data_IF_501768302432
#
_entry.id   IF_501768302432
#
_cell.length_a   1.000
_cell.length_b   1.000
_cell.length_c   1.000
_cell.angle_alpha   90.00
_cell.angle_beta   90.00
_cell.angle_gamma   90.00
#
_symmetry.space_group_name_H-M   'P 1'
#
loop_
_entity.id
_entity.type
_entity.pdbx_description
1 polymer ?
#
# COMPACT_ATOMS: atom_id res chain seq x y z
N UNK A 1 -16.43 9.25 17.55
CA UNK A 1 -15.19 9.50 16.20
C UNK A 1 -15.35 7.63 15.72
N UNK A 2 -16.35 7.32 14.88
CA UNK A 2 -15.72 6.14 14.79
C UNK A 2 -14.65 5.28 14.04
N UNK A 3 -13.89 4.28 14.59
CA UNK A 3 -13.07 3.89 14.78
C UNK A 3 -12.58 4.04 12.80
N UNK A 4 -11.37 3.94 12.68
CA UNK A 4 -10.70 3.70 11.02
C UNK A 4 -10.88 2.50 10.71
N UNK A 5 -11.70 1.55 10.44
CA UNK A 5 -12.40 0.35 10.12
C UNK A 5 -10.63 -0.91 9.83
N UNK A 6 -10.37 -1.64 10.01
CA UNK A 6 -9.17 -2.57 9.12
C UNK A 6 -9.18 -2.48 7.90
N UNK A 7 -8.07 -2.27 7.49
CA UNK A 7 -8.01 -2.27 5.86
C UNK A 7 -6.98 -3.20 5.45
N UNK A 8 -7.72 -4.62 4.57
CA UNK A 8 -6.91 -5.44 4.28
C UNK A 8 -6.96 -5.71 2.60
N UNK A 9 -5.55 -4.90 2.04
CA UNK A 9 -5.32 -4.82 0.92
C UNK A 9 -6.24 -3.43 0.24
N UNK A 10 -6.02 -3.01 -0.65
CA UNK A 10 -7.19 -2.35 -1.36
C UNK A 10 -6.61 -2.24 -3.59
N UNK A 11 -7.52 -1.35 -3.81
CA UNK A 11 -7.32 -1.14 -5.52
C UNK A 11 -7.85 -0.01 -5.74
N UNK A 12 -7.27 0.50 -6.87
CA UNK A 12 -7.48 1.96 -7.55
C UNK A 12 -8.45 1.66 -8.12
N UNK A 13 -9.66 3.04 -8.05
CA UNK A 13 -10.64 3.31 -9.03
C UNK A 13 -10.69 3.06 -9.94
N UNK A 14 -11.14 2.83 -11.27
CA UNK A 14 -10.67 2.45 -12.62
C UNK A 14 -10.97 3.93 -12.92
N UNK A 15 -10.25 4.46 -14.33
CA UNK A 15 -9.65 5.80 -14.47
C UNK A 15 -9.70 7.01 -13.80
N UNK A 16 -9.44 6.34 -12.32
CA UNK A 16 -8.50 7.72 -11.24
C UNK A 16 -6.84 8.01 -11.64
N UNK A 17 -6.45 6.49 -11.56
CA UNK A 17 -5.00 6.49 -12.16
C UNK A 17 -4.52 7.44 -13.48
N UNK A 18 -3.31 7.98 -13.63
CA UNK A 18 -3.09 8.74 -15.22
C UNK A 18 -2.19 7.94 -15.53
N UNK A 19 -1.52 6.96 -14.68
CA UNK A 19 0.09 6.39 -15.19
C UNK A 19 1.12 6.91 -14.49
N UNK A 20 0.52 7.83 -13.24
CA UNK A 20 1.95 8.21 -12.22
C UNK A 20 2.63 7.12 -12.07
N UNK A 21 4.00 6.62 -11.83
CA UNK A 21 4.76 5.67 -10.87
C UNK A 21 4.69 6.29 -9.29
N UNK A 22 4.52 7.20 -8.84
CA UNK A 22 4.56 7.49 -7.52
C UNK A 22 3.13 8.21 -7.34
N UNK A 23 1.90 7.99 -6.50
CA UNK A 23 0.96 8.71 -6.32
C UNK A 23 0.09 8.51 -5.08
N UNK A 24 -0.59 9.51 -4.52
CA UNK A 24 -1.33 9.64 -3.40
C UNK A 24 -3.05 8.78 -3.79
N UNK A 25 -2.92 7.74 -2.98
CA UNK A 25 -4.72 7.37 -3.06
C UNK A 25 -5.63 8.43 -1.91
N UNK A 26 -6.46 8.63 -2.62
CA UNK A 26 -7.65 8.65 -1.16
C UNK A 26 -8.27 7.77 -0.94
N UNK A 27 -8.04 8.17 0.65
CA UNK A 27 -8.43 7.17 1.67
C UNK A 27 -7.38 6.74 2.67
N UNK A 28 -6.12 6.64 2.19
CA UNK A 28 -5.08 5.84 2.72
C UNK A 28 -4.06 7.03 2.99
N UNK A 29 -4.11 7.85 3.70
CA UNK A 29 -3.75 9.43 4.44
C UNK A 29 -2.51 8.75 5.30
N UNK A 30 -1.36 8.85 4.25
CA UNK A 30 0.24 8.87 5.07
C UNK A 30 1.01 7.99 4.13
N UNK A 31 0.15 7.03 3.27
CA UNK A 31 0.56 6.41 2.26
C UNK A 31 1.10 6.57 0.91
N UNK A 32 1.86 6.27 0.59
CA UNK A 32 2.14 6.54 -1.44
C UNK A 32 2.06 5.05 -1.62
N UNK A 33 1.39 4.98 -2.93
CA UNK A 33 1.45 3.81 -3.60
C UNK A 33 2.29 4.41 -4.91
N UNK A 34 3.04 3.14 -5.73
CA UNK A 34 3.89 3.03 -6.88
C UNK A 34 3.75 2.41 -7.58
N UNK A 35 3.75 2.44 -8.80
CA UNK A 35 3.97 1.70 -10.37
C UNK A 35 4.89 0.73 -9.72
N UNK A 36 4.54 -0.66 -10.59
CA UNK A 36 5.62 -1.70 -10.43
C UNK A 36 6.86 -1.27 -11.25
N UNK A 37 6.67 -0.07 -12.40
CA UNK A 37 7.87 0.22 -12.95
C UNK A 37 8.60 1.40 -12.12
N UNK A 38 8.31 1.97 -11.23
CA UNK A 38 8.82 2.39 -9.91
C UNK A 38 9.58 1.07 -8.99
N UNK A 39 8.78 0.43 -8.60
CA UNK A 39 9.47 -0.74 -8.09
C UNK A 39 10.78 -1.07 -8.66
N UNK A 40 10.93 -1.38 -9.63
CA UNK A 40 11.59 -2.31 -10.56
C UNK A 40 12.95 -1.09 -10.77
N UNK A 41 12.75 0.45 -10.61
CA UNK A 41 13.38 1.28 -10.49
C UNK A 41 14.70 1.42 -9.25
N UNK A 42 14.05 1.30 -8.41
CA UNK A 42 14.12 1.19 -6.91
C UNK A 42 14.83 0.13 -6.76
N UNK A 43 14.55 -1.28 -7.42
CA UNK A 43 15.50 -2.64 -7.16
C UNK A 43 16.81 -2.32 -7.89
N UNK A 44 16.93 -1.87 -9.07
CA UNK A 44 17.69 -1.74 -10.07
C UNK A 44 18.77 -0.63 -9.59
N UNK A 45 18.17 0.77 -8.74
CA UNK A 45 19.14 1.40 -8.19
C UNK A 45 19.62 1.46 -6.90
N UNK A 46 19.11 0.15 -5.86
CA UNK A 46 19.43 -0.28 -4.94
C UNK A 46 18.89 0.47 -3.75
N UNK A 47 17.88 1.05 -3.87
CA UNK A 47 17.31 2.01 -2.66
C UNK A 47 17.16 1.40 -1.19
N UNK A 48 18.21 1.87 -0.45
CA UNK A 48 17.85 1.06 0.89
C UNK A 48 16.96 1.56 1.74
N UNK A 49 16.09 2.86 1.80
CA UNK A 49 14.91 3.52 2.42
C UNK A 49 13.64 3.55 1.74
N UNK A 50 13.36 2.40 1.51
CA UNK A 50 12.24 1.91 0.24
C UNK A 50 12.64 1.12 1.09
N UNK A 51 10.58 0.59 2.00
CA UNK A 51 9.93 -0.73 1.46
C UNK A 51 8.76 -0.79 0.83
N UNK A 52 8.45 -1.65 0.02
CA UNK A 52 6.99 -1.92 -0.70
C UNK A 52 6.37 -3.03 -0.46
N UNK A 53 5.36 -3.02 -0.30
CA UNK A 53 4.04 -3.91 -0.25
C UNK A 53 3.64 -4.06 -1.65
N UNK A 54 3.16 -4.96 -1.48
CA UNK A 54 2.06 -5.66 -2.45
C UNK A 54 0.65 -5.14 -2.19
N UNK A 55 -0.55 -4.50 -2.74
CA UNK A 55 -1.61 -4.01 -2.56
C UNK A 55 -2.24 -4.63 -1.97
N UNK A 56 -2.61 -6.10 -2.44
CA UNK A 56 -2.80 -7.10 -1.62
C UNK A 56 -2.80 -7.67 -0.76
N UNK A 57 -1.39 -7.38 -0.22
CA UNK A 57 -1.16 -7.45 0.92
C UNK A 57 -1.00 -6.40 2.14
N UNK A 58 -1.63 -5.21 2.12
CA UNK A 58 -1.57 -4.25 2.77
C UNK A 58 -2.14 -4.30 3.60
N UNK A 59 -2.05 -4.27 4.90
CA UNK A 59 -2.90 -4.43 6.22
C UNK A 59 -2.72 -2.80 7.05
N UNK A 60 -3.58 -2.49 7.19
CA UNK A 60 -3.96 -0.80 7.92
C UNK A 60 -4.60 -1.38 8.94
N UNK A 61 -4.61 -1.68 10.16
CA UNK A 61 -5.15 -1.79 11.68
C UNK A 61 -4.85 -0.99 12.66
N UNK A 62 -5.06 0.09 12.82
CA UNK A 62 -5.48 0.63 13.61
C UNK A 62 -5.73 0.77 15.48
N UNK A 63 -6.43 -0.23 15.39
CA UNK A 63 -6.87 -1.16 16.45
C UNK A 63 -5.76 -1.95 17.24
N UNK A 64 -5.10 -2.50 16.36
CA UNK A 64 -4.15 -3.94 16.26
C UNK A 64 -5.22 -5.00 17.34
N UNK A 65 -6.78 -4.78 16.67
CA UNK A 65 -7.73 -5.55 17.46
C UNK A 65 -8.14 -6.81 16.45
N UNK A 66 -7.17 -6.87 15.32
CA UNK A 66 -7.80 -7.51 13.71
C UNK A 66 -6.79 -9.38 14.58
N UNK A 67 -7.18 -9.72 13.77
CA UNK A 67 -6.91 -11.11 13.81
C UNK A 67 -5.50 -11.63 13.56
N UNK A 68 -4.71 -12.20 14.60
CA UNK A 68 -3.64 -12.57 14.04
C UNK A 68 -2.88 -12.47 12.61
N UNK A 69 -2.03 -12.61 12.41
CA UNK A 69 -1.58 -12.17 10.85
C UNK A 69 -1.73 -13.81 10.32
N UNK A 70 -1.84 -13.74 8.55
CA UNK A 70 -1.79 -15.13 8.54
C UNK A 70 -0.41 -15.90 8.28
N UNK A 71 -0.48 -16.67 9.00
CA UNK A 71 0.47 -16.91 8.84
C UNK A 71 2.22 -17.33 7.39
N UNK A 72 3.16 -16.46 7.43
CA UNK A 72 3.78 -15.92 5.88
C UNK A 72 4.79 -17.93 5.42
N UNK A 73 4.02 -17.91 4.35
CA UNK A 73 4.74 -19.63 3.47
C UNK A 73 5.89 -19.64 3.72
#
# INVERSE_FOLDING_TARGET
MSGIDTIHGFTLEPGTWRGEDIFRPRGLVGDLVVSERFRDLAERHGLTNVRLTPTEQFVRDPSHLGPAPLPTP
#
